data_IF_653635145502
#
_entry.id   IF_653635145502
#
_cell.length_a   1.000
_cell.length_b   1.000
_cell.length_c   1.000
_cell.angle_alpha   90.00
_cell.angle_beta   90.00
_cell.angle_gamma   90.00
#
_symmetry.space_group_name_H-M   'P 1'
#
loop_
_entity.id
_entity.type
_entity.pdbx_description
1 polymer ?
#
# COMPACT_ATOMS: atom_id res chain seq x y z
N UNK A 1 -28.63 8.06 26.24
CA UNK A 1 -27.92 6.99 26.80
C UNK A 1 -26.45 6.62 25.95
N UNK A 2 -25.23 6.88 26.94
CA UNK A 2 -23.98 6.44 25.83
C UNK A 2 -23.94 5.44 25.38
N UNK A 3 -23.57 5.28 24.12
CA UNK A 3 -23.01 4.19 22.68
C UNK A 3 -22.29 3.68 23.74
N UNK A 4 -22.73 2.09 23.26
CA UNK A 4 -21.68 0.60 24.37
C UNK A 4 -20.37 0.45 24.28
N UNK A 5 -20.01 1.47 22.82
CA UNK A 5 -18.82 1.15 22.30
C UNK A 5 -17.90 3.24 22.29
N UNK A 6 -17.27 3.11 22.00
CA UNK A 6 -16.07 4.56 21.57
C UNK A 6 -15.79 4.55 20.72
N UNK A 7 -15.14 3.46 19.85
CA UNK A 7 -15.42 3.43 18.18
C UNK A 7 -15.54 2.09 17.82
N UNK A 8 -15.95 1.97 16.80
CA UNK A 8 -16.51 0.77 16.16
C UNK A 8 -15.31 0.78 14.82
N UNK A 9 -14.52 0.22 14.31
CA UNK A 9 -13.44 0.18 13.70
C UNK A 9 -13.78 -1.38 12.10
N UNK A 10 -14.56 -0.91 10.80
CA UNK A 10 -14.79 -1.75 10.24
C UNK A 10 -14.39 -1.95 9.03
N UNK A 11 -13.90 -3.60 8.90
CA UNK A 11 -13.09 -3.88 8.23
C UNK A 11 -11.54 -4.47 8.89
N UNK A 12 -11.24 -5.56 9.46
CA UNK A 12 -10.13 -5.90 9.90
C UNK A 12 -8.36 -5.56 8.72
N UNK A 13 -8.59 -5.24 7.91
CA UNK A 13 -7.18 -4.35 7.40
C UNK A 13 -6.06 -3.91 7.92
N UNK A 14 -5.00 -3.83 6.99
CA UNK A 14 -3.92 -3.05 8.02
C UNK A 14 -3.99 -1.50 8.71
N UNK A 15 -4.90 -0.92 8.32
CA UNK A 15 -5.24 1.07 8.63
C UNK A 15 -5.89 0.43 10.28
N UNK A 16 -6.83 -0.10 9.84
CA UNK A 16 -7.97 -0.75 10.94
C UNK A 16 -7.32 -1.53 12.33
N UNK A 17 -6.49 -2.26 11.57
CA UNK A 17 -5.74 -2.86 12.66
C UNK A 17 -5.00 -2.40 13.39
N UNK A 18 -4.04 -1.48 12.91
CA UNK A 18 -2.66 -0.96 13.55
C UNK A 18 -3.25 0.40 14.28
N UNK A 19 -4.73 1.17 13.93
CA UNK A 19 -5.41 2.01 14.76
C UNK A 19 -5.90 1.04 16.08
N UNK A 20 -6.44 -0.19 15.81
CA UNK A 20 -6.97 -1.11 17.20
C UNK A 20 -5.91 -0.90 18.03
N UNK A 21 -4.55 -1.78 17.68
CA UNK A 21 -3.53 -1.79 18.50
C UNK A 21 -2.91 -0.22 19.21
N UNK A 22 -2.99 0.56 18.18
CA UNK A 22 -2.49 1.72 18.98
C UNK A 22 -3.14 2.34 19.97
N UNK A 23 -4.63 2.22 19.52
CA UNK A 23 -6.01 2.32 20.53
C UNK A 23 -5.23 1.60 22.46
N UNK A 24 -5.16 0.39 21.32
CA UNK A 24 -5.15 -0.60 23.19
C UNK A 24 -4.06 -0.20 24.00
N UNK A 25 -3.33 0.15 22.90
CA UNK A 25 -1.74 0.87 23.41
C UNK A 25 -1.85 1.79 24.38
N UNK A 26 -2.34 2.85 23.99
CA UNK A 26 -2.49 4.37 24.26
C UNK A 26 -3.51 4.66 25.42
N UNK A 27 -4.64 3.99 24.79
CA UNK A 27 -5.73 4.27 25.56
C UNK A 27 -6.97 3.12 26.21
N UNK A 28 -6.28 2.06 26.93
CA UNK A 28 -6.63 0.74 27.05
C UNK A 28 -7.86 1.43 27.90
N UNK A 29 -8.43 2.17 28.27
CA UNK A 29 -9.63 2.10 28.69
C UNK A 29 -10.88 2.99 28.03
N UNK A 30 -10.57 2.86 26.23
CA UNK A 30 -11.81 2.99 25.34
C UNK A 30 -12.15 1.45 24.97
N UNK A 31 -13.45 1.35 24.99
CA UNK A 31 -14.19 0.46 24.55
C UNK A 31 -14.43 0.25 22.98
N UNK A 32 -13.35 -0.08 22.40
CA UNK A 32 -12.92 -0.43 20.83
C UNK A 32 -13.55 -1.71 20.45
N UNK A 33 -14.11 -1.55 19.35
CA UNK A 33 -14.50 -3.00 18.78
C UNK A 33 -14.12 -3.09 17.15
N UNK A 34 -13.57 -3.98 16.79
CA UNK A 34 -12.75 -4.10 15.22
C UNK A 34 -13.72 -5.15 14.69
N UNK A 35 -14.49 -5.44 13.86
CA UNK A 35 -15.08 -6.18 12.89
C UNK A 35 -14.49 -6.47 11.75
N UNK A 36 -14.69 -7.38 11.34
CA UNK A 36 -14.09 -8.50 9.90
C UNK A 36 -15.29 -9.05 9.61
N UNK A 37 -15.64 -9.21 8.08
CA UNK A 37 -16.47 -9.83 7.18
C UNK A 37 -16.10 -11.46 6.97
N UNK A 38 -14.38 -11.76 7.42
CA UNK A 38 -13.95 -12.73 7.05
C UNK A 38 -13.74 -13.46 8.74
N UNK A 39 -13.45 -15.08 8.32
CA UNK A 39 -13.14 -15.57 9.49
C UNK A 39 -11.82 -15.14 9.86
N UNK A 40 -10.88 -14.93 9.06
CA UNK A 40 -9.34 -14.21 9.28
C UNK A 40 -9.23 -12.60 9.11
N UNK A 41 -8.70 -12.31 10.06
CA UNK A 41 -8.52 -10.51 10.06
C UNK A 41 -6.95 -10.39 9.11
N UNK A 42 -6.74 -9.47 8.69
CA UNK A 42 -5.41 -8.71 7.55
C UNK A 42 -5.88 -9.26 5.93
N UNK A 43 -6.57 -10.47 5.96
CA UNK A 43 -6.64 -10.37 4.56
C UNK A 43 -5.04 -11.35 3.71
N UNK A 44 -4.99 -11.84 2.76
CA UNK A 44 -3.91 -12.23 2.39
C UNK A 44 -2.81 -11.35 1.93
N UNK A 45 -1.79 -10.41 2.25
CA UNK A 45 -1.03 -9.25 2.20
C UNK A 45 0.92 -9.67 2.68
N UNK A 46 1.57 -9.12 1.81
CA UNK A 46 2.57 -8.63 2.76
C UNK A 46 2.74 -7.11 1.97
N UNK A 47 3.07 -6.79 3.62
CA UNK A 47 3.17 -5.29 3.76
C UNK A 47 4.61 -4.71 4.16
N UNK A 48 5.34 -4.87 3.17
CA UNK A 48 6.69 -4.47 3.19
C UNK A 48 7.17 -2.47 3.31
N UNK A 49 8.03 -2.54 3.35
CA UNK A 49 8.72 -0.76 3.63
C UNK A 49 9.97 -0.77 4.41
N UNK A 50 10.57 0.84 3.65
CA UNK A 50 11.95 0.89 4.38
C UNK A 50 12.13 1.47 5.80
N UNK A 51 12.74 1.07 6.34
CA UNK A 51 12.83 1.24 7.71
C UNK A 51 13.12 3.02 7.85
N UNK A 52 13.51 3.50 7.26
CA UNK A 52 13.33 5.69 6.51
C UNK A 52 11.85 5.70 6.39
N UNK A 53 11.50 5.01 6.01
CA UNK A 53 9.53 5.12 5.98
C UNK A 53 8.81 6.11 7.16
N UNK A 54 9.21 5.29 8.39
CA UNK A 54 8.39 5.78 9.78
C UNK A 54 9.63 6.21 10.48
N UNK A 55 9.43 7.07 11.22
CA UNK A 55 9.76 7.50 12.50
C UNK A 55 10.38 6.58 13.67
N UNK A 56 11.64 7.06 14.10
CA UNK A 56 11.78 6.16 15.24
C UNK A 56 10.93 5.56 15.97
N UNK A 57 10.28 6.60 16.82
CA UNK A 57 8.73 6.27 17.53
C UNK A 57 7.86 5.55 16.91
N UNK A 58 7.51 5.63 15.71
CA UNK A 58 6.86 4.83 15.42
C UNK A 58 7.30 3.05 14.89
N UNK A 59 8.55 3.10 14.54
CA UNK A 59 9.20 2.01 14.34
C UNK A 59 9.13 0.83 15.23
N UNK A 60 9.42 1.57 17.33
CA UNK A 60 9.19 1.20 18.26
C UNK A 60 8.31 0.36 18.62
N UNK A 61 6.95 0.65 17.91
CA UNK A 61 5.62 0.12 18.34
C UNK A 61 5.63 -0.86 17.18
N UNK A 62 5.96 -0.82 16.08
CA UNK A 62 5.74 -1.21 14.78
C UNK A 62 6.38 -2.99 14.69
N UNK A 63 7.96 -2.41 15.63
CA UNK A 63 9.04 -3.96 15.33
C UNK A 63 7.75 -5.32 16.41
N UNK A 64 7.39 -5.24 16.95
CA UNK A 64 6.87 -6.48 17.35
C UNK A 64 5.77 -7.10 15.87
N UNK A 65 5.35 -6.58 15.28
CA UNK A 65 4.71 -6.71 13.86
C UNK A 65 5.67 -7.36 12.74
N UNK A 66 6.96 -7.36 12.96
CA UNK A 66 8.04 -8.01 11.22
C UNK A 66 7.68 -9.10 11.28
N UNK A 67 6.95 -9.36 10.16
CA UNK A 67 7.76 -11.14 9.79
C UNK A 67 9.17 -11.09 9.45
N UNK A 68 9.95 -10.08 8.59
CA UNK A 68 11.25 -10.54 8.09
C UNK A 68 11.83 -8.73 8.49
N UNK A 69 13.18 -9.09 8.03
CA UNK A 69 13.85 -7.23 7.87
C UNK A 69 15.05 -7.99 7.87
N UNK A 70 15.58 -6.62 6.40
CA UNK A 70 16.65 -6.71 5.84
C UNK A 70 17.70 -5.89 5.87
N UNK A 71 18.91 -5.88 5.59
CA UNK A 71 20.26 -5.03 5.80
C UNK A 71 20.01 -3.44 4.52
N UNK A 72 19.25 -4.38 3.61
CA UNK A 72 19.28 -3.57 2.40
C UNK A 72 18.55 -4.41 1.65
N UNK A 73 18.62 -4.11 -0.03
CA UNK A 73 17.91 -4.51 -1.05
C UNK A 73 18.63 -4.39 -2.45
N UNK A 74 18.58 -5.30 -3.55
CA UNK A 74 18.75 -4.93 -4.88
C UNK A 74 17.86 -4.89 -5.93
N UNK A 75 18.01 -4.11 -6.58
CA UNK A 75 17.33 -3.46 -7.87
C UNK A 75 18.01 -3.76 -9.18
N UNK A 76 17.50 -4.55 -10.51
CA UNK A 76 18.01 -5.06 -11.20
C UNK A 76 17.46 -4.64 -12.74
N UNK A 77 18.04 -3.70 -13.49
CA UNK A 77 17.46 -3.13 -14.94
C UNK A 77 18.47 -4.23 -16.03
N UNK A 78 17.81 -3.66 -17.14
CA UNK A 78 19.14 -4.45 -18.61
C UNK A 78 20.08 -4.00 -17.99
N UNK A 79 20.88 -2.58 -17.90
CA UNK A 79 22.03 -2.05 -17.80
C UNK A 79 22.07 -1.38 -16.90
N UNK A 80 21.49 -2.38 -16.00
CA UNK A 80 21.69 -1.93 -14.18
C UNK A 80 21.70 -2.65 -13.34
N UNK A 81 22.57 -2.89 -12.50
CA UNK A 81 22.27 -3.78 -11.28
C UNK A 81 22.83 -2.81 -10.18
N UNK A 82 22.34 -2.61 -8.96
CA UNK A 82 22.84 -1.58 -7.70
C UNK A 82 22.05 -2.33 -6.29
N UNK A 83 23.03 -2.54 -5.76
CA UNK A 83 22.93 -2.87 -4.30
C UNK A 83 22.27 -1.69 -3.53
N UNK A 84 21.51 -1.15 -2.66
CA UNK A 84 20.76 -0.05 -1.86
C UNK A 84 20.82 -0.77 -0.27
N UNK A 85 21.86 0.36 0.64
CA UNK A 85 21.73 0.28 1.77
C UNK A 85 20.39 0.91 2.11
N UNK A 86 20.17 0.54 3.49
CA UNK A 86 18.79 0.64 4.44
C UNK A 86 18.22 -0.54 4.87
N UNK A 87 17.93 -0.57 5.57
CA UNK A 87 17.09 -1.53 6.45
C UNK A 87 15.30 -1.74 5.58
N UNK A 88 14.81 -2.98 5.06
CA UNK A 88 14.03 -3.80 4.58
C UNK A 88 12.90 -4.01 5.41
N UNK A 89 12.01 -4.36 5.42
CA UNK A 89 11.07 -4.56 6.72
C UNK A 89 10.00 -4.96 5.86
N UNK A 90 8.79 -6.21 6.59
CA UNK A 90 8.02 -6.72 6.00
C UNK A 90 6.75 -7.41 6.99
N UNK A 91 5.67 -6.75 6.55
CA UNK A 91 4.63 -7.89 7.91
C UNK A 91 4.17 -8.80 6.97
N UNK A 92 3.62 -9.88 7.16
CA UNK A 92 3.38 -10.78 6.74
C UNK A 92 1.64 -10.99 7.01
N UNK A 93 0.56 -11.03 6.38
CA UNK A 93 -0.97 -10.97 6.98
C UNK A 93 -1.41 -12.14 8.18
N UNK A 94 -0.48 -13.03 8.09
CA UNK A 94 -0.66 -14.08 9.24
C UNK A 94 -0.08 -13.79 10.49
N UNK A 95 1.15 -12.81 10.38
CA UNK A 95 1.26 -12.69 11.55
C UNK A 95 0.60 -11.79 12.06
N UNK A 96 0.81 -10.93 11.65
CA UNK A 96 -0.25 -9.21 12.01
C UNK A 96 -1.85 -9.70 12.39
N UNK A 97 -2.71 -11.12 11.89
CA UNK A 97 -3.84 -11.10 12.15
C UNK A 97 -3.66 -11.99 13.65
N UNK A 98 -2.54 -12.86 13.56
CA UNK A 98 -2.43 -13.26 15.16
C UNK A 98 -2.09 -12.48 16.25
N UNK A 99 -1.36 -11.25 15.59
CA UNK A 99 -1.20 -10.30 16.90
C UNK A 99 -2.44 -9.39 17.12
N UNK A 100 -2.88 -9.56 16.52
CA UNK A 100 -4.77 -8.97 16.66
C UNK A 100 -5.43 -9.55 16.75
N UNK A 101 -5.29 -10.92 16.92
CA UNK A 101 -6.30 -11.62 18.03
C UNK A 101 -5.75 -11.64 19.25
N UNK A 102 -4.20 -11.83 19.81
CA UNK A 102 -3.59 -12.06 20.61
C UNK A 102 -4.05 -10.87 21.81
N UNK A 103 -3.97 -9.94 21.26
CA UNK A 103 -3.94 -8.30 21.78
C UNK A 103 -5.13 -7.87 22.31
N UNK A 104 -6.37 -7.89 20.81
CA UNK A 104 -7.38 -7.20 21.09
C UNK A 104 -8.46 -8.27 21.64
N UNK A 105 -8.07 -9.64 21.82
CA UNK A 105 -9.18 -11.01 22.10
C UNK A 105 -10.49 -10.25 21.51
N UNK A 106 -10.95 -10.63 22.30
CA UNK A 106 -13.07 -10.31 22.37
C UNK A 106 -13.48 -8.99 21.89
N UNK A 107 -12.36 -8.11 21.42
CA UNK A 107 -12.61 -6.72 20.74
C UNK A 107 -12.41 -6.73 19.15
N UNK A 108 -11.96 -7.96 18.61
CA UNK A 108 -12.09 -8.11 17.55
C UNK A 108 -13.34 -9.23 16.83
N UNK A 109 -14.40 -8.86 16.52
CA UNK A 109 -15.52 -9.95 16.18
C UNK A 109 -15.07 -10.05 14.33
N UNK A 110 -14.43 -11.46 14.53
CA UNK A 110 -14.68 -11.81 12.57
C UNK A 110 -15.80 -12.74 12.45
N UNK A 111 -16.11 -13.24 10.93
CA UNK A 111 -17.26 -13.29 10.28
C UNK A 111 -18.33 -12.80 10.59
N UNK A 112 -18.08 -11.64 10.53
CA UNK A 112 -19.09 -10.13 11.24
C UNK A 112 -19.32 -9.37 9.92
N UNK A 113 -20.18 -9.71 9.01
CA UNK A 113 -19.84 -8.79 7.82
C UNK A 113 -20.96 -7.44 7.91
N UNK A 114 -20.55 -6.20 7.44
CA UNK A 114 -21.40 -5.48 8.07
C UNK A 114 -22.03 -5.25 6.59
N UNK A 115 -23.44 -4.75 6.51
CA UNK A 115 -23.81 -4.55 5.19
C UNK A 115 -24.31 -2.95 5.57
N UNK A 116 -24.86 -2.27 6.43
CA UNK A 116 -24.37 -0.39 6.64
C UNK A 116 -23.89 0.21 7.57
N UNK A 117 -22.84 0.69 7.10
CA UNK A 117 -22.01 2.20 7.81
C UNK A 117 -22.99 3.29 8.08
N UNK A 118 -22.89 4.04 9.00
CA UNK A 118 -23.04 5.35 9.57
C UNK A 118 -21.96 6.22 10.22
N UNK A 119 -21.78 7.15 10.62
CA UNK A 119 -21.20 7.89 11.52
C UNK A 119 -20.51 6.94 12.79
N UNK A 120 -21.79 6.61 13.60
CA UNK A 120 -22.23 6.26 14.96
C UNK A 120 -22.66 4.62 14.68
N UNK A 121 -22.88 4.30 14.09
CA UNK A 121 -23.83 2.78 14.05
C UNK A 121 -23.51 1.84 12.81
N UNK A 122 -23.53 0.53 12.60
CA UNK A 122 -23.02 -0.53 11.51
C UNK A 122 -24.37 -1.12 11.72
N UNK A 123 -25.10 -1.78 10.77
CA UNK A 123 -25.86 -3.02 10.37
C UNK A 123 -25.05 -4.63 10.13
N UNK A 124 -25.43 -5.11 10.56
CA UNK A 124 -24.70 -6.06 10.21
C UNK A 124 -25.18 -6.96 9.23
N UNK A 125 -24.86 -8.08 8.87
CA UNK A 125 -25.25 -8.76 7.59
C UNK A 125 -26.74 -9.78 8.06
N UNK A 126 -26.69 -10.05 9.37
CA UNK A 126 -27.89 -10.60 10.51
C UNK A 126 -29.00 -9.82 11.07
N UNK A 127 -29.01 -8.51 10.58
CA UNK A 127 -29.63 -7.65 10.86
C UNK A 127 -29.26 -6.91 12.40
N UNK A 128 -28.27 -7.32 12.90
CA UNK A 128 -28.10 -6.99 14.23
C UNK A 128 -27.78 -5.34 14.05
N UNK A 129 -27.93 -4.36 15.20
CA UNK A 129 -26.87 -3.40 15.50
C UNK A 129 -26.60 -2.92 16.20
N UNK A 130 -25.12 -1.86 15.94
CA UNK A 130 -24.36 -1.43 17.03
C UNK A 130 -24.30 -0.30 16.81
N UNK A 131 -23.78 0.37 18.14
CA UNK A 131 -23.57 1.54 18.31
C UNK A 131 -22.89 2.28 18.52
N UNK A 132 -21.77 3.17 18.52
CA UNK A 132 -20.47 3.87 18.88
C UNK A 132 -20.83 5.36 18.65
N UNK A 133 -19.93 6.26 19.38
CA UNK A 133 -19.46 7.55 19.68
C UNK A 133 -18.59 7.96 18.16
N UNK A 134 -18.26 7.08 17.59
CA UNK A 134 -17.55 6.84 16.11
C UNK A 134 -17.18 5.60 15.86
N UNK A 135 -17.40 5.80 14.45
CA UNK A 135 -17.68 4.21 13.50
C UNK A 135 -16.53 4.53 12.62
N UNK A 136 -15.44 4.12 12.35
CA UNK A 136 -14.47 4.11 10.81
C UNK A 136 -14.84 3.21 9.97
N UNK A 137 -14.61 3.98 9.12
CA UNK A 137 -15.26 2.43 7.60
C UNK A 137 -13.63 2.13 7.17
N UNK A 138 -12.91 1.10 6.99
CA UNK A 138 -11.75 0.77 6.73
C UNK A 138 -12.08 -0.64 5.47
N UNK A 139 -13.10 -0.21 4.69
CA UNK A 139 -13.43 -1.57 3.96
C UNK A 139 -12.10 -1.12 2.32
N UNK A 140 -11.35 -0.72 2.19
CA UNK A 140 -10.70 -0.63 1.44
C UNK A 140 -10.81 0.70 0.34
N UNK A 141 -10.69 0.63 -0.75
CA UNK A 141 -11.25 1.79 -1.81
C UNK A 141 -11.98 1.44 -2.57
N UNK A 142 -13.34 2.14 -2.65
CA UNK A 142 -14.62 2.33 -3.35
C UNK A 142 -14.16 2.50 -4.76
N UNK A 143 -14.79 2.60 -5.82
CA UNK A 143 -15.09 3.14 -7.29
C UNK A 143 -15.31 4.27 -7.14
N UNK A 144 -14.66 5.42 -7.89
CA UNK A 144 -15.00 6.52 -7.08
C UNK A 144 -14.81 7.44 -8.92
N UNK A 145 -15.46 8.56 -9.36
CA UNK A 145 -14.89 9.03 -10.32
C UNK A 145 -14.13 10.10 -10.63
N UNK A 146 -13.78 10.23 -8.79
CA UNK A 146 -13.29 11.36 -8.57
C UNK A 146 -11.16 11.52 -8.26
N UNK A 147 -10.73 10.07 -8.45
CA UNK A 147 -9.44 10.08 -8.77
C UNK A 147 -9.49 9.05 -10.16
N UNK A 148 -8.56 9.53 -10.61
CA UNK A 148 -7.54 8.98 -12.07
C UNK A 148 -6.63 8.05 -11.97
N UNK A 149 -6.63 6.75 -11.75
CA UNK A 149 -6.06 5.78 -11.17
C UNK A 149 -5.10 4.86 -12.21
N UNK A 150 -3.63 4.88 -12.42
CA UNK A 150 -3.33 3.51 -12.60
C UNK A 150 -2.75 2.34 -11.71
N UNK A 151 -2.47 1.59 -12.06
CA UNK A 151 -2.30 0.75 -11.11
C UNK A 151 -0.78 -0.46 -10.77
N UNK A 152 -0.37 -0.63 -9.65
CA UNK A 152 0.51 -1.79 -9.74
C UNK A 152 -0.58 -3.08 -9.16
N UNK A 153 -0.78 -3.75 -10.00
CA UNK A 153 -0.94 -5.17 -10.20
C UNK A 153 -0.17 -6.51 -10.24
N UNK A 154 -0.59 -7.05 -9.45
CA UNK A 154 0.67 -8.66 -9.49
C UNK A 154 -0.02 -10.02 -8.47
N UNK A 155 0.94 -10.56 -8.77
CA UNK A 155 0.46 -12.08 -8.37
C UNK A 155 1.69 -12.53 -7.55
N UNK A 156 1.88 -12.82 -6.44
CA UNK A 156 2.74 -13.23 -5.70
C UNK A 156 2.71 -14.91 -5.15
N UNK A 157 3.64 -15.25 -5.21
CA UNK A 157 3.44 -16.37 -4.85
C UNK A 157 4.59 -17.05 -3.68
N UNK A 158 4.64 -17.22 -2.54
CA UNK A 158 5.70 -17.80 -1.54
C UNK A 158 5.69 -19.36 -1.77
N UNK A 159 6.82 -19.90 -2.06
CA UNK A 159 7.50 -21.00 -1.88
C UNK A 159 8.33 -21.74 -1.07
N UNK A 160 8.07 -23.08 -0.73
CA UNK A 160 9.06 -23.88 -0.19
C UNK A 160 9.90 -24.68 -2.07
N UNK A 161 10.92 -24.08 -1.27
CA UNK A 161 11.99 -24.41 -2.37
C UNK A 161 12.93 -25.81 -2.22
N UNK A 162 13.69 -26.69 -3.38
CA UNK A 162 14.16 -28.12 -2.76
C UNK A 162 15.37 -28.07 -2.44
N UNK A 163 15.98 -26.68 -2.26
CA UNK A 163 17.49 -26.73 -1.91
C UNK A 163 17.02 -24.54 -2.07
N UNK A 164 18.45 -24.36 -0.90
CA UNK A 164 18.20 -23.17 -0.43
C UNK A 164 18.73 -21.81 -1.57
N UNK A 165 18.17 -20.82 -2.04
CA UNK A 165 17.81 -19.93 -2.89
C UNK A 165 19.30 -19.23 -3.55
N UNK A 166 19.98 -19.07 -1.90
CA UNK A 166 21.24 -17.86 -2.61
C UNK A 166 21.13 -16.54 -2.04
N UNK A 167 20.06 -16.30 -2.51
CA UNK A 167 19.43 -15.08 -2.08
C UNK A 167 19.89 -14.53 -0.38
N UNK A 168 20.85 -13.47 0.21
CA UNK A 168 20.97 -12.68 0.91
C UNK A 168 19.71 -11.25 1.41
N UNK A 169 19.49 -11.21 0.36
CA UNK A 169 18.70 -9.91 0.63
C UNK A 169 17.52 -9.60 -0.67
N UNK A 170 16.81 -8.69 -0.40
CA UNK A 170 14.92 -9.00 -1.44
C UNK A 170 15.67 -8.28 -2.39
N UNK A 171 15.26 -9.03 -3.48
CA UNK A 171 15.09 -8.14 -4.76
C UNK A 171 14.12 -7.28 -5.09
N UNK A 172 13.75 -5.92 -5.03
CA UNK A 172 12.76 -5.25 -5.23
C UNK A 172 12.26 -4.81 -6.05
N UNK A 173 13.22 -4.75 -7.94
CA UNK A 173 12.64 -4.88 -8.85
C UNK A 173 13.78 -5.45 -9.78
N UNK A 174 13.38 -6.80 -10.25
CA UNK A 174 14.40 -7.46 -11.47
C UNK A 174 13.22 -7.09 -13.01
N UNK A 175 13.76 -5.72 -13.31
CA UNK A 175 13.21 -5.65 -14.85
C UNK A 175 14.05 -6.10 -15.61
N UNK A 176 14.73 -6.65 -15.95
CA UNK A 176 15.33 -7.51 -16.87
C UNK A 176 14.76 -8.63 -17.11
N UNK A 177 13.42 -8.77 -17.26
CA UNK A 177 12.35 -9.52 -17.69
C UNK A 177 11.92 -9.04 -18.69
N UNK A 178 11.14 -9.65 -19.73
CA UNK A 178 10.35 -9.27 -20.77
C UNK A 178 9.06 -8.23 -20.45
N UNK A 179 9.41 -6.92 -20.98
CA UNK A 179 8.40 -5.92 -20.48
C UNK A 179 6.56 -5.96 -21.21
N UNK A 180 6.68 -6.94 -21.75
CA UNK A 180 5.38 -6.90 -22.66
C UNK A 180 4.45 -5.69 -22.48
N UNK A 181 3.40 -5.79 -22.29
CA UNK A 181 2.18 -4.54 -22.72
C UNK A 181 2.47 -3.47 -21.35
N UNK A 182 3.59 -3.23 -20.54
CA UNK A 182 3.93 -1.81 -19.14
C UNK A 182 5.01 -2.40 -18.39
N UNK A 183 5.50 -1.51 -17.65
CA UNK A 183 6.58 -2.23 -16.77
C UNK A 183 6.23 -3.21 -15.89
N UNK A 184 7.29 -3.80 -16.13
CA UNK A 184 7.20 -5.32 -15.46
C UNK A 184 8.09 -5.23 -14.83
N UNK A 185 7.96 -6.46 -13.51
CA UNK A 185 9.30 -6.21 -13.11
C UNK A 185 9.04 -7.73 -11.81
N UNK A 186 9.98 -8.23 -11.65
CA UNK A 186 9.55 -9.59 -10.45
C UNK A 186 10.50 -9.26 -9.46
N UNK A 187 9.58 -9.20 -8.08
CA UNK A 187 9.99 -8.93 -6.62
C UNK A 187 10.17 -10.05 -6.17
N UNK A 188 11.14 -10.23 -5.29
CA UNK A 188 11.18 -11.16 -4.62
C UNK A 188 11.56 -11.13 -2.92
N UNK A 189 11.36 -11.65 -2.29
CA UNK A 189 11.52 -11.66 -0.68
C UNK A 189 11.95 -12.75 -0.08
N UNK A 190 13.56 -13.20 0.33
CA UNK A 190 14.01 -14.16 1.02
C UNK A 190 13.60 -14.46 2.24
N UNK A 191 12.31 -15.11 2.42
CA UNK A 191 12.02 -14.90 3.59
C UNK A 191 12.42 -16.40 4.93
N UNK A 192 13.19 -17.20 4.02
CA UNK A 192 14.07 -18.19 4.84
C UNK A 192 15.25 -18.71 3.79
N UNK A 193 16.23 -19.86 4.35
CA UNK A 193 17.66 -19.93 3.67
C UNK A 193 16.34 -20.90 1.94
N UNK A 194 15.20 -21.05 2.23
CA UNK A 194 14.27 -22.26 1.29
C UNK A 194 12.84 -21.39 1.10
N UNK A 195 12.57 -20.51 1.82
CA UNK A 195 11.12 -19.79 1.52
C UNK A 195 11.38 -18.65 0.81
N UNK A 196 10.82 -18.35 -0.05
CA UNK A 196 10.80 -17.34 -1.03
C UNK A 196 9.58 -17.04 -1.27
N UNK A 197 9.45 -15.66 -1.53
CA UNK A 197 8.08 -15.29 -1.84
C UNK A 197 8.73 -14.47 -3.91
N UNK A 198 7.92 -14.77 -5.00
CA UNK A 198 8.28 -14.20 -5.89
C UNK A 198 7.13 -13.90 -6.56
N UNK A 199 7.00 -12.76 -6.77
CA UNK A 199 5.93 -12.03 -7.03
C UNK A 199 5.90 -11.17 -8.82
N UNK A 200 5.55 -11.35 -9.95
CA UNK A 200 5.16 -10.97 -11.46
C UNK A 200 4.23 -9.35 -10.57
N UNK A 201 4.76 -8.59 -11.31
CA UNK A 201 4.04 -7.06 -10.49
C UNK A 201 4.59 -6.66 -11.87
N UNK A 202 3.35 -5.55 -12.74
CA UNK A 202 2.79 -4.79 -13.92
C UNK A 202 2.72 -3.65 -13.52
N UNK A 203 2.83 -2.41 -13.41
CA UNK A 203 2.97 -0.98 -14.07
C UNK A 203 1.38 -0.91 -14.88
N UNK A 204 -0.13 -1.12 -14.51
CA UNK A 204 -1.04 -0.63 -16.03
C UNK A 204 -1.80 0.02 -15.34
N UNK A 205 -2.69 0.39 -16.76
CA UNK A 205 -3.57 1.13 -16.45
C UNK A 205 -4.98 1.00 -16.02
N UNK A 206 -5.36 -0.39 -15.94
CA UNK A 206 -6.65 -0.79 -15.24
C UNK A 206 -6.62 -2.24 -14.16
N UNK A 207 -7.23 -2.54 -13.45
CA UNK A 207 -6.63 -3.34 -12.13
C UNK A 207 -6.29 -4.84 -12.17
N UNK A 208 -7.23 -5.14 -13.48
CA UNK A 208 -6.89 -7.11 -13.34
C UNK A 208 -5.89 -7.04 -14.55
N UNK A 209 -5.01 -8.11 -13.58
CA UNK A 209 -3.80 -9.01 -14.29
C UNK A 209 -4.35 -9.96 -14.78
N UNK A 210 -3.84 -10.62 -15.98
CA UNK A 210 -4.09 -12.01 -16.60
C UNK A 210 -3.25 -13.17 -15.46
N UNK A 211 -4.23 -13.61 -13.80
CA UNK A 211 -3.45 -14.65 -13.34
C UNK A 211 -2.72 -15.65 -13.93
N UNK A 212 -3.35 -16.35 -14.97
CA UNK A 212 -2.35 -17.52 -15.51
C UNK A 212 -1.23 -16.86 -15.71
N UNK A 213 -1.09 -15.82 -16.66
CA UNK A 213 0.11 -15.54 -17.37
C UNK A 213 1.04 -14.97 -16.06
N UNK A 214 0.43 -14.85 -15.13
CA UNK A 214 1.71 -13.93 -14.24
C UNK A 214 2.48 -15.08 -13.23
N UNK A 215 1.46 -16.26 -12.95
CA UNK A 215 1.81 -17.86 -12.63
C UNK A 215 2.92 -18.29 -13.22
N UNK A 216 2.99 -18.22 -14.35
CA UNK A 216 3.51 -18.88 -15.73
C UNK A 216 5.45 -17.92 -15.46
N UNK A 217 4.90 -16.54 -15.74
CA UNK A 217 6.11 -15.49 -15.71
C UNK A 217 7.18 -15.87 -14.43
N UNK A 218 6.35 -16.54 -13.22
CA UNK A 218 6.81 -16.37 -11.82
C UNK A 218 7.71 -18.15 -12.08
N UNK A 219 6.93 -19.15 -12.77
CA UNK A 219 7.67 -20.63 -13.06
C UNK A 219 8.70 -19.98 -13.71
N UNK A 220 9.20 -19.46 -14.36
CA UNK A 220 9.94 -19.22 -15.77
C UNK A 220 10.68 -18.60 -15.29
N UNK A 221 10.90 -17.55 -14.33
CA UNK A 221 11.73 -16.76 -13.18
C UNK A 221 12.46 -17.64 -12.43
N UNK A 222 11.77 -18.29 -11.63
CA UNK A 222 12.19 -19.14 -10.95
C UNK A 222 13.64 -20.31 -11.23
N UNK A 223 12.84 -21.04 -12.28
CA UNK A 223 12.96 -22.16 -13.30
C UNK A 223 15.10 -21.34 -13.77
N UNK A 224 14.57 -20.15 -14.62
CA UNK A 224 15.83 -19.24 -15.00
C UNK A 224 16.89 -18.99 -13.87
N UNK A 225 16.09 -19.06 -12.57
CA UNK A 225 17.47 -18.74 -11.40
C UNK A 225 17.79 -20.12 -10.77
N UNK A 226 17.89 -21.51 -11.29
CA UNK A 226 17.97 -22.12 -10.56
C UNK A 226 17.40 -22.64 -9.64
N UNK A 227 16.00 -22.06 -9.06
CA UNK A 227 14.84 -22.18 -7.76
C UNK A 227 14.06 -23.82 -8.54
N UNK A 228 13.86 -24.48 -7.51
CA UNK A 228 13.38 -25.77 -7.69
C UNK A 228 11.98 -25.49 -6.81
N UNK A 229 11.17 -25.18 -7.76
CA UNK A 229 9.53 -24.91 -6.52
C UNK A 229 9.18 -26.54 -6.43
N UNK A 230 9.28 -26.35 -5.24
CA UNK A 230 8.99 -27.51 -4.44
C UNK A 230 6.96 -27.96 -4.01
N UNK A 231 7.19 -26.96 -3.24
CA UNK A 231 5.58 -26.71 -2.28
C UNK A 231 4.83 -25.23 -2.71
N UNK A 232 3.97 -24.72 -3.10
CA UNK A 232 3.24 -23.47 -2.80
C UNK A 232 2.96 -23.50 -1.71
N UNK A 233 2.85 -22.56 -0.66
CA UNK A 233 3.07 -22.34 0.52
C UNK A 233 1.34 -21.51 0.63
N UNK A 234 1.83 -19.91 -0.04
CA UNK A 234 0.48 -19.03 -0.49
C UNK A 234 0.73 -18.56 -1.72
N UNK A 235 -0.36 -18.05 -2.34
CA UNK A 235 -0.56 -17.08 -3.62
C UNK A 235 -1.51 -15.65 -3.09
N UNK A 236 -0.91 -14.56 -3.04
CA UNK A 236 -1.16 -13.09 -3.17
C UNK A 236 -1.90 -13.06 -4.68
N UNK A 237 -3.00 -11.86 -4.42
CA UNK A 237 -3.20 -10.83 -5.52
C UNK A 237 -3.21 -9.43 -5.06
N UNK A 238 -2.90 -8.64 -5.52
CA UNK A 238 -2.86 -7.30 -5.74
C UNK A 238 -2.96 -6.20 -6.97
N UNK A 239 -3.86 -5.04 -6.31
CA UNK A 239 -3.99 -4.37 -7.02
C UNK A 239 -3.67 -2.70 -6.06
N UNK A 240 -3.00 -2.41 -6.07
CA UNK A 240 -2.10 -1.11 -5.79
C UNK A 240 -2.53 0.42 -6.50
N UNK A 241 -3.42 0.74 -6.24
CA UNK A 241 -3.85 2.13 -6.64
C UNK A 241 -2.54 3.06 -6.95
N UNK A 242 -2.20 3.52 -8.15
CA UNK A 242 -1.04 4.90 -8.31
C UNK A 242 -2.15 6.06 -8.79
N UNK A 243 -1.69 6.89 -8.06
CA UNK A 243 -2.80 8.13 -8.32
C UNK A 243 -1.79 8.98 -9.53
N UNK A 244 -2.99 8.98 -10.36
CA UNK A 244 -2.62 10.05 -11.79
C UNK A 244 -2.95 11.93 -11.39
N UNK A 245 -4.31 11.98 -11.27
CA UNK A 245 -4.73 13.31 -10.92
C UNK A 245 -6.46 12.89 -9.71
N UNK A 246 -6.78 13.82 -9.69
CA UNK A 246 -8.20 13.50 -8.84
C UNK A 246 -8.81 14.88 -8.06
N UNK A 247 -10.08 15.04 -8.05
CA UNK A 247 -10.56 15.88 -7.14
C UNK A 247 -11.14 15.10 -5.34
N UNK A 248 -9.66 15.76 -4.81
CA UNK A 248 -9.92 15.09 -3.32
C UNK A 248 -10.94 15.95 -2.44
N UNK A 249 -11.54 17.35 -3.22
CA UNK A 249 -12.64 17.69 -2.54
C UNK A 249 -13.93 16.66 -2.55
N UNK A 250 -14.29 16.58 -3.94
CA UNK A 250 -15.42 15.24 -4.32
C UNK A 250 -15.31 14.74 -3.56
N UNK A 251 -14.27 13.63 -3.90
CA UNK A 251 -13.58 12.19 -2.70
C UNK A 251 -14.42 12.48 -1.45
N UNK A 252 -13.72 13.59 -0.68
CA UNK A 252 -14.06 13.51 0.60
C UNK A 252 -15.55 14.31 0.78
N UNK A 253 -16.41 14.30 0.02
CA UNK A 253 -17.73 15.39 -0.21
C UNK A 253 -18.49 13.64 -0.02
N UNK A 254 -18.15 12.91 -1.23
CA UNK A 254 -19.18 11.43 -1.22
C UNK A 254 -18.68 10.57 0.05
N UNK A 255 -18.29 10.49 0.99
CA UNK A 255 -17.60 9.91 2.34
C UNK A 255 -19.19 10.33 3.28
N UNK A 256 -20.04 11.40 2.87
CA UNK A 256 -20.79 12.24 3.86
C UNK A 256 -20.70 12.03 5.23
N UNK A 257 -19.34 12.71 5.68
CA UNK A 257 -18.75 12.82 7.12
C UNK A 257 -18.82 11.81 7.73
N UNK A 258 -18.81 10.62 6.74
CA UNK A 258 -18.47 9.07 7.69
C UNK A 258 -16.67 9.26 7.64
N UNK A 259 -16.41 8.97 9.03
CA UNK A 259 -14.53 8.48 9.19
C UNK A 259 -14.55 7.53 8.34
N UNK A 260 -13.30 7.68 7.78
CA UNK A 260 -12.56 6.65 6.78
C UNK A 260 -10.89 6.41 7.28
N UNK A 261 -10.58 5.15 6.75
CA UNK A 261 -9.02 4.95 7.07
C UNK A 261 -8.53 4.11 6.11
N UNK A 262 -7.58 4.15 5.74
CA UNK A 262 -6.72 3.81 4.91
C UNK A 262 -6.62 4.07 3.33
N UNK A 263 -6.98 3.10 2.39
CA UNK A 263 -7.11 3.06 1.00
C UNK A 263 -8.35 4.20 0.73
N UNK A 264 -9.41 3.60 1.68
CA UNK A 264 -11.01 4.38 1.35
C UNK A 264 -10.85 5.53 1.84
N UNK A 265 -9.83 5.92 2.70
CA UNK A 265 -9.58 7.70 3.35
C UNK A 265 -8.61 8.03 2.08
N UNK A 266 -7.88 7.26 1.04
CA UNK A 266 -7.10 7.65 -0.09
C UNK A 266 -5.36 7.99 0.66
N UNK A 267 -5.52 7.45 1.74
CA UNK A 267 -4.00 7.29 2.35
C UNK A 267 -2.83 6.07 2.15
N UNK A 268 -2.16 6.71 1.03
CA UNK A 268 -1.34 5.72 0.64
C UNK A 268 -0.34 6.60 -0.44
N UNK A 269 0.83 6.07 -0.88
CA UNK A 269 1.86 6.66 -1.34
C UNK A 269 1.32 6.81 -2.90
N UNK A 270 1.26 8.13 -3.73
CA UNK A 270 0.84 8.31 -4.49
C UNK A 270 1.25 7.48 -5.86
N UNK A 271 2.67 6.73 -6.10
CA UNK A 271 3.31 5.87 -6.46
C UNK A 271 3.87 4.59 -6.84
N UNK A 272 3.63 4.24 -5.39
CA UNK A 272 4.07 2.99 -4.98
C UNK A 272 2.66 2.59 -4.43
N UNK A 273 1.75 3.32 -4.50
CA UNK A 273 0.30 2.29 -3.57
C UNK A 273 0.43 1.65 -2.55
N UNK A 274 1.78 1.71 -1.44
CA UNK A 274 2.07 1.52 -0.25
C UNK A 274 1.55 2.40 0.47
N UNK A 275 0.49 1.71 1.61
CA UNK A 275 -0.40 2.41 2.84
C UNK A 275 0.69 2.76 3.96
N UNK A 276 1.55 1.28 4.35
CA UNK A 276 1.63 1.01 5.77
C UNK A 276 2.08 2.60 6.36
N UNK A 277 3.22 3.60 5.93
CA UNK A 277 3.32 4.73 6.61
C UNK A 277 2.30 5.54 6.96
N UNK A 278 1.17 5.82 5.90
CA UNK A 278 0.08 6.42 6.00
C UNK A 278 -0.51 6.42 7.27
N UNK A 279 -0.42 4.58 6.97
CA UNK A 279 -2.00 3.89 7.72
C UNK A 279 -0.93 4.17 9.33
N UNK A 280 0.21 4.34 9.57
CA UNK A 280 1.50 3.93 10.92
C UNK A 280 0.72 5.97 11.28
N UNK A 281 1.03 7.10 11.01
CA UNK A 281 0.72 8.14 10.98
C UNK A 281 -1.27 8.37 11.53
N UNK A 282 -1.54 8.09 10.59
CA UNK A 282 -3.26 8.14 10.60
C UNK A 282 -3.44 7.06 12.04
N UNK A 283 -2.83 6.42 12.98
CA UNK A 283 -3.02 5.52 13.34
C UNK A 283 -2.50 6.04 14.99
N UNK A 284 -1.68 7.04 14.83
CA UNK A 284 -1.22 8.14 15.75
C UNK A 284 -2.27 8.80 16.01
N UNK A 285 -2.51 9.82 15.00
CA UNK A 285 -3.40 10.97 14.82
C UNK A 285 -4.46 10.52 15.37
N UNK A 286 -5.01 9.58 15.27
CA UNK A 286 -6.18 8.96 15.83
C UNK A 286 -6.25 8.96 17.33
N UNK A 287 -5.13 7.87 17.39
CA UNK A 287 -5.08 7.89 19.27
C UNK A 287 -4.91 9.08 19.87
N UNK A 288 -4.28 10.22 19.05
CA UNK A 288 -4.37 11.45 20.26
C UNK A 288 -5.55 12.41 19.91
N UNK A 289 -6.36 12.09 19.00
CA UNK A 289 -7.97 13.04 18.84
C UNK A 289 -8.88 12.10 19.88
N UNK A 290 -8.73 10.85 20.01
CA UNK A 290 -9.57 10.25 20.81
C UNK A 290 -9.58 10.37 22.20
N UNK A 291 -11.00 9.93 22.94
CA UNK A 291 -12.07 9.87 22.70
C UNK A 291 -12.61 11.39 22.30
N UNK A 292 -13.39 11.61 20.93
CA UNK A 292 -13.78 12.37 20.59
C UNK A 292 -15.53 12.35 19.39
N UNK A 293 -16.66 12.93 19.08
CA UNK A 293 -17.63 12.12 18.61
C UNK A 293 -16.78 11.90 16.89
N UNK A 294 -17.94 11.30 16.18
CA UNK A 294 -18.18 11.09 15.02
C UNK A 294 -17.67 12.25 13.70
N UNK A 295 -18.14 13.26 14.12
CA UNK A 295 -17.90 14.80 13.45
C UNK A 295 -16.44 15.11 13.54
N UNK A 296 -16.43 15.11 14.70
CA UNK A 296 -14.69 15.77 15.46
C UNK A 296 -13.71 14.83 14.54
N UNK A 297 -13.73 13.47 14.75
CA UNK A 297 -12.75 12.68 14.17
C UNK A 297 -13.08 12.05 12.39
N UNK A 298 -14.32 12.41 11.77
CA UNK A 298 -14.05 12.87 10.63
C UNK A 298 -13.53 14.20 9.55
N UNK A 299 -13.67 15.33 10.78
CA UNK A 299 -13.04 16.12 10.16
C UNK A 299 -11.54 16.04 10.56
N UNK A 300 -11.26 15.31 11.49
CA UNK A 300 -9.66 15.27 11.92
C UNK A 300 -8.69 14.56 10.77
N UNK A 301 -9.61 13.24 10.31
CA UNK A 301 -9.21 12.26 9.24
C UNK A 301 -9.25 13.08 8.17
N UNK A 302 -10.09 13.84 7.42
CA UNK A 302 -10.50 14.13 6.66
C UNK A 302 -8.80 15.57 6.03
N UNK A 303 -8.87 16.26 7.21
CA UNK A 303 -7.58 16.92 7.19
C UNK A 303 -6.86 16.32 6.97
N UNK A 304 -6.04 15.53 7.81
CA UNK A 304 -5.21 15.03 7.66
C UNK A 304 -4.90 14.12 6.06
N UNK A 305 -5.92 13.71 5.16
CA UNK A 305 -5.82 13.28 4.40
C UNK A 305 -5.91 14.43 3.01
N UNK A 306 -6.28 15.26 3.17
CA UNK A 306 -6.32 16.94 2.48
C UNK A 306 -4.89 16.97 2.43
N UNK A 307 -4.23 17.34 3.29
CA UNK A 307 -2.33 17.48 3.41
C UNK A 307 -2.24 16.34 3.35
N UNK A 308 -1.97 15.30 2.99
CA UNK A 308 -1.26 13.92 2.54
C UNK A 308 -1.39 13.77 0.91
N UNK A 309 -2.69 14.31 0.46
CA UNK A 309 -3.14 14.61 -1.17
C UNK A 309 -1.92 15.84 -1.33
N UNK A 310 -2.12 17.01 -0.72
CA UNK A 310 -0.84 18.08 -1.04
C UNK A 310 0.53 17.61 -1.41
N UNK A 311 0.95 17.25 -0.42
CA UNK A 311 2.54 16.36 -0.16
C UNK A 311 2.80 15.60 -1.50
N UNK A 312 1.67 14.79 -1.97
CA UNK A 312 1.69 14.26 -3.00
C UNK A 312 1.64 14.62 -4.28
N UNK A 313 1.24 15.82 -4.40
CA UNK A 313 1.40 16.38 -5.50
C UNK A 313 2.49 16.32 -6.65
N UNK A 314 4.03 16.21 -6.78
CA UNK A 314 4.59 15.60 -7.09
C UNK A 314 5.11 14.21 -7.65
N UNK A 315 4.62 13.41 -6.51
CA UNK A 315 4.37 11.69 -7.54
C UNK A 315 3.57 12.26 -8.23
N UNK A 316 2.14 12.51 -7.93
CA UNK A 316 1.13 12.55 -9.44
C UNK A 316 1.60 13.13 -10.41
N UNK A 317 2.36 14.08 -10.57
CA UNK A 317 3.16 14.85 -11.81
C UNK A 317 4.07 13.41 -12.28
N UNK A 318 4.97 12.91 -11.80
CA UNK A 318 5.61 11.92 -11.78
C UNK A 318 4.85 10.32 -12.63
N UNK A 319 3.90 10.30 -11.96
CA UNK A 319 3.35 9.51 -12.62
C UNK A 319 2.02 9.71 -14.02
N UNK A 320 1.92 11.04 -13.76
CA UNK A 320 1.21 11.15 -15.21
C UNK A 320 2.45 11.27 -16.42
N UNK A 321 3.67 11.49 -16.20
CA UNK A 321 4.90 11.37 -16.87
C UNK A 321 4.95 9.70 -17.21
N UNK A 322 4.76 8.91 -16.31
CA UNK A 322 5.52 7.42 -16.30
C UNK A 322 4.28 6.49 -17.40
N UNK A 323 2.31 7.36 -16.88
CA UNK A 323 1.46 6.79 -17.50
C UNK A 323 1.36 6.62 -18.56
N UNK A 324 1.57 8.29 -19.12
CA UNK A 324 0.44 8.73 -20.29
C UNK A 324 1.70 9.61 -21.23
N UNK A 325 2.49 9.13 -21.04
CA UNK A 325 3.83 9.45 -21.42
C UNK A 325 4.93 8.80 -22.30
N UNK A 326 5.70 8.88 -23.83
CA UNK A 326 6.22 7.47 -24.37
C UNK A 326 5.53 5.70 -24.12
N UNK A 327 5.94 4.90 -24.84
CA UNK A 327 6.00 3.90 -25.41
C UNK A 327 5.76 2.82 -23.48
N UNK A 328 4.63 1.86 -23.44
CA UNK A 328 4.69 1.34 -21.92
C UNK A 328 5.35 0.80 -21.69
N UNK A 329 6.04 -0.12 -22.83
CA UNK A 329 6.66 -1.28 -22.72
C UNK A 329 8.52 -1.04 -22.49
N UNK A 330 8.07 0.60 -22.76
CA UNK A 330 10.06 1.35 -22.22
C UNK A 330 9.95 1.61 -20.93
N UNK A 331 8.80 2.02 -20.26
CA UNK A 331 8.73 2.84 -18.50
C UNK A 331 9.67 2.60 -17.47
N UNK A 332 10.13 1.11 -18.04
CA UNK A 332 11.39 0.28 -17.49
C UNK A 332 12.51 1.39 -17.67
N UNK A 333 13.02 2.45 -18.57
CA UNK A 333 13.80 2.90 -18.63
C UNK A 333 13.81 4.11 -17.82
N UNK A 334 12.76 4.67 -17.56
CA UNK A 334 12.66 5.84 -16.58
C UNK A 334 12.71 5.43 -14.92
N UNK A 335 12.69 3.63 -14.87
CA UNK A 335 12.81 3.68 -13.45
C UNK A 335 14.60 3.52 -13.75
N UNK A 336 15.06 2.70 -14.37
CA UNK A 336 16.41 2.67 -14.25
C UNK A 336 17.15 3.91 -14.01
N UNK A 337 16.60 4.44 -14.67
CA UNK A 337 16.94 6.28 -14.83
C UNK A 337 17.36 6.91 -13.37
N UNK A 338 16.06 6.64 -13.10
CA UNK A 338 15.36 6.97 -11.32
C UNK A 338 16.84 6.17 -10.24
N UNK A 339 16.83 4.70 -10.27
CA UNK A 339 17.74 4.39 -9.50
C UNK A 339 19.18 4.47 -10.12
N UNK A 340 19.27 5.34 -10.71
CA UNK A 340 21.26 6.17 -11.10
C UNK A 340 21.53 6.72 -10.43
N UNK A 341 20.25 7.77 -9.52
CA UNK A 341 20.18 9.11 -8.35
C UNK A 341 20.57 8.39 -7.56
N UNK A 342 21.32 9.31 -6.80
CA UNK A 342 21.70 9.50 -5.03
C UNK A 342 20.61 8.11 -4.17
N UNK A 343 20.99 7.73 -3.21
CA UNK A 343 20.74 6.66 -2.37
C UNK A 343 19.62 7.24 -1.61
N UNK A 344 20.20 8.75 -1.26
CA UNK A 344 19.48 9.49 -0.30
C UNK A 344 18.27 10.16 -0.21
N UNK A 345 18.32 10.38 -1.93
CA UNK A 345 17.21 10.54 -2.95
C UNK A 345 16.30 9.77 -3.13
N UNK A 346 16.54 8.66 -3.37
CA UNK A 346 15.75 7.68 -3.58
C UNK A 346 15.29 7.12 -2.11
N UNK A 347 15.99 6.83 -0.88
CA UNK A 347 15.38 6.97 0.36
C UNK A 347 13.55 8.05 0.40
N UNK A 348 14.48 9.37 0.26
CA UNK A 348 13.51 10.60 0.63
C UNK A 348 12.27 9.81 -0.23
N UNK A 349 12.58 9.46 -1.81
CA UNK A 349 10.95 9.23 -2.64
C UNK A 349 9.76 8.29 -2.22
N UNK A 350 10.85 7.09 -1.27
CA UNK A 350 9.91 6.25 -0.94
C UNK A 350 9.19 6.66 0.37
N UNK A 351 9.81 7.48 1.25
CA UNK A 351 9.25 8.03 2.52
C UNK A 351 8.64 9.25 2.28
N UNK A 352 8.21 9.95 0.64
CA UNK A 352 7.54 11.05 0.73
C UNK A 352 8.02 12.01 1.00
N UNK A 353 9.27 11.87 1.02
CA UNK A 353 9.45 13.47 2.01
C UNK A 353 11.04 13.75 0.74
N UNK A 354 10.33 14.28 -0.39
CA UNK A 354 11.87 14.69 -1.14
C UNK A 354 11.62 16.17 -1.26
N UNK A 355 12.90 16.80 -0.54
CA UNK A 355 13.26 17.93 -0.85
C UNK A 355 13.56 18.87 -2.25
N UNK A 356 13.45 20.31 -2.11
CA UNK A 356 13.11 20.89 -3.81
C UNK A 356 14.63 20.89 -4.62
N UNK A 357 15.67 20.53 -4.16
CA UNK A 357 16.80 19.76 -4.91
C UNK A 357 16.81 18.75 -5.41
N UNK A 358 15.92 17.90 -4.47
CA UNK A 358 15.63 16.41 -4.99
C UNK A 358 14.93 16.30 -6.07
N UNK A 359 13.39 17.34 -5.90
CA UNK A 359 12.75 17.23 -7.14
C UNK A 359 13.10 17.71 -8.71
N UNK A 360 14.10 18.79 -8.28
CA UNK A 360 14.54 19.44 -9.66
C UNK A 360 15.78 18.51 -10.10
N UNK A 361 16.23 17.21 -9.23
CA UNK A 361 17.35 16.82 -9.59
C UNK A 361 16.29 15.37 -10.75
N UNK A 362 15.21 15.07 -9.95
CA UNK A 362 14.21 13.97 -10.74
C UNK A 362 14.43 14.70 -12.53
N UNK A 363 14.13 15.88 -12.30
CA UNK A 363 13.25 16.63 -13.47
C UNK A 363 14.38 16.63 -14.27
N UNK A 364 15.61 17.26 -13.86
CA UNK A 364 16.79 17.80 -14.91
C UNK A 364 17.27 16.49 -15.53
N UNK A 365 18.04 16.85 -16.83
CA UNK A 365 19.20 15.97 -17.48
C UNK A 365 17.72 15.31 -18.73
N UNK A 366 18.53 14.34 -20.16
CA UNK A 366 17.89 14.18 -20.58
C UNK A 366 16.69 13.27 -20.56
N UNK A 367 15.29 13.57 -20.87
CA UNK A 367 14.29 12.71 -20.61
C UNK A 367 14.12 11.45 -20.93
N UNK A 368 13.58 10.47 -20.26
CA UNK A 368 13.43 9.26 -20.66
C UNK A 368 12.04 9.14 -21.36
N UNK A 369 11.18 9.68 -21.80
CA UNK A 369 9.93 10.22 -22.40
C UNK A 369 10.33 11.17 -23.37
N UNK A 370 9.73 11.00 -24.46
CA UNK A 370 9.32 12.34 -25.55
C UNK A 370 9.14 13.61 -25.24
N UNK A 371 9.38 14.78 -25.13
CA UNK A 371 9.31 16.06 -23.90
C UNK A 371 7.81 16.70 -24.63
N UNK A 372 7.49 16.41 -26.11
CA UNK A 372 6.17 16.96 -26.57
C UNK A 372 4.80 16.13 -25.44
N UNK A 373 5.47 15.19 -25.17
CA UNK A 373 4.03 14.15 -24.55
C UNK A 373 4.21 14.06 -23.31
N UNK A 374 5.87 14.03 -22.79
CA UNK A 374 5.73 14.71 -21.22
C UNK A 374 5.21 16.52 -20.94
N UNK A 375 5.20 17.19 -21.87
CA UNK A 375 4.29 18.56 -21.38
C UNK A 375 2.57 18.53 -21.60
N UNK A 376 1.90 17.56 -22.77
CA UNK A 376 0.91 17.24 -22.65
C UNK A 376 0.68 16.60 -21.65
N UNK A 377 1.33 15.33 -21.21
CA UNK A 377 0.82 14.79 -19.83
C UNK A 377 1.21 15.40 -18.22
N UNK A 378 2.04 16.88 -18.35
CA UNK A 378 1.68 17.46 -17.42
C UNK A 378 0.93 18.64 -17.06
N UNK A 379 0.54 19.13 -18.20
CA UNK A 379 -1.08 19.79 -18.36
C UNK A 379 -2.26 19.13 -18.23
N UNK A 380 -2.20 17.87 -18.43
CA UNK A 380 -3.95 17.09 -18.21
C UNK A 380 -4.09 17.35 -16.76
N UNK A 381 -4.44 17.94 -15.80
CA UNK A 381 -5.47 18.57 -14.84
C UNK A 381 -6.84 18.02 -14.61
N UNK A 382 -7.51 17.81 -15.59
CA UNK A 382 -8.68 16.82 -15.57
C UNK A 382 -8.98 15.32 -15.86
N UNK A 383 -9.69 14.79 -15.33
CA UNK A 383 -9.97 13.06 -15.82
C UNK A 383 -9.96 13.12 -17.27
N UNK A 384 -9.34 12.09 -18.18
CA UNK A 384 -9.38 12.06 -19.27
C UNK A 384 -11.09 11.82 -19.22
N UNK A 385 -11.59 12.08 -20.57
CA UNK A 385 -13.14 11.59 -20.85
C UNK A 385 -13.25 9.82 -21.25
N UNK A 386 -13.97 9.07 -20.24
CA UNK A 386 -13.82 7.73 -20.28
C UNK A 386 -14.44 7.04 -21.89
N UNK A 387 -12.92 6.83 -22.45
CA UNK A 387 -13.39 5.88 -23.61
C UNK A 387 -14.28 4.62 -23.06
N UNK A 388 -15.27 5.47 -23.67
CA UNK A 388 -16.57 4.28 -23.74
C UNK A 388 -15.98 2.89 -24.19
#
# INVERSE_FOLDING_TARGET
>A
MRAPYDVILVGAGLANGLIALRLRQLQPALKVLLLESQAQPAGNHTWSFHREDVSEAQFRWLEPLLSARWPGYQVRFPTLRRQMDGEYCSIASEDFARHLQQVLGAALRTAAPVSEVSPTGVRLADGGMLQAQAVIDGRGLQPTPHLQLGYQAFVGQEWQLAAPHGLQQPILMDASVDQQQGYRFVYTLPLSASRLLIEDTHYINHATLDAAQARRHITDYAHQRGWNLRQLLREEHGSLPITLSGDIDQFWQQQHGQPCSGLRAGLFHATTGYSLPAAVALAEKIASTLPADAHTLSHCIESFARQHWREQRFFRLLNRMLFLAGRPEQRWRVMQRFYRLDAGLISRFYAGQLRLSDKARILCGKPPVPLGEALRALMMTSPLPGKK
#
